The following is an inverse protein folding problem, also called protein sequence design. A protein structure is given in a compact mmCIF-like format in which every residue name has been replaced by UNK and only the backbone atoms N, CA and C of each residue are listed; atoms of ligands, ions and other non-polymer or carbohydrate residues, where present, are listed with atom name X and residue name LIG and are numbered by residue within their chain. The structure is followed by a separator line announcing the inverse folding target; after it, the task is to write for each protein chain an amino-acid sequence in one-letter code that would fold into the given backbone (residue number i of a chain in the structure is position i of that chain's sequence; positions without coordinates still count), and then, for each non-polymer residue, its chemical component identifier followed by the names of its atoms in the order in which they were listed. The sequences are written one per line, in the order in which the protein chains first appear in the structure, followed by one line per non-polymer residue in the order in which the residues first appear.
data_IF_332493338131
#
_entry.id   IF_332493338131
#
_cell.length_a   1.000
_cell.length_b   1.000
_cell.length_c   1.000
_cell.angle_alpha   90.00
_cell.angle_beta   90.00
_cell.angle_gamma   90.00
#
_symmetry.space_group_name_H-M   'P 1'
#
loop_
_entity.id
_entity.type
_entity.pdbx_description
1 polymer ?
#
# COMPACT_ATOMS: atom_id res chain seq x y z
N UNK A 1 -8.48 8.46 -4.22
CA UNK A 1 -9.73 8.42 -5.72
C UNK A 1 -10.09 7.09 -5.45
N UNK A 2 -9.57 6.01 -5.34
CA UNK A 2 -10.19 4.80 -5.62
C UNK A 2 -11.25 3.96 -4.77
N UNK A 3 -11.36 4.43 -3.50
CA UNK A 3 -11.84 3.96 -2.65
C UNK A 3 -13.33 4.92 -2.37
N UNK A 4 -12.68 6.41 -2.43
CA UNK A 4 -13.91 7.12 -2.52
C UNK A 4 -14.44 7.32 -3.57
N UNK A 5 -14.49 6.81 -5.11
CA UNK A 5 -14.98 6.72 -5.81
C UNK A 5 -15.72 5.63 -5.94
N UNK A 6 -15.97 4.48 -5.38
CA UNK A 6 -16.78 3.51 -5.05
C UNK A 6 -18.03 3.54 -5.06
N UNK A 7 -18.24 4.58 -4.36
CA UNK A 7 -19.34 5.27 -3.68
C UNK A 7 -20.12 6.09 -4.38
N UNK A 8 -21.33 6.53 -4.24
CA UNK A 8 -22.75 7.72 -5.08
C UNK A 8 -22.89 7.57 -6.90
N UNK A 9 -22.03 5.81 -7.02
CA UNK A 9 -22.35 5.67 -8.35
C UNK A 9 -24.09 5.93 -8.51
N UNK A 10 -24.55 5.38 -7.77
CA UNK A 10 -26.72 5.82 -8.32
C UNK A 10 -26.74 7.18 -8.34
N UNK A 11 -25.76 8.18 -8.08
CA UNK A 11 -26.07 9.72 -8.26
C UNK A 11 -26.47 10.20 -7.29
N UNK A 12 -26.85 9.32 -6.24
CA UNK A 12 -27.43 10.07 -4.71
C UNK A 12 -26.14 10.19 -3.81
N UNK A 13 -26.62 11.67 -2.91
CA UNK A 13 -25.35 12.04 -2.32
C UNK A 13 -24.16 11.01 -1.47
N UNK A 14 -23.01 10.75 -1.76
CA UNK A 14 -22.28 9.85 -0.64
C UNK A 14 -21.14 10.79 -0.01
N UNK A 15 -20.55 10.22 0.88
CA UNK A 15 -19.56 10.88 2.14
C UNK A 15 -18.81 10.16 1.92
N UNK A 16 -17.39 10.72 1.86
CA UNK A 16 -16.06 9.81 2.04
C UNK A 16 -15.50 11.10 3.56
N UNK A 17 -15.00 10.00 4.41
CA UNK A 17 -14.08 10.60 5.68
C UNK A 17 -12.79 9.99 5.86
N UNK A 18 -11.96 10.68 5.92
CA UNK A 18 -10.43 10.49 5.58
C UNK A 18 -10.63 11.19 7.87
N UNK A 19 -10.11 10.47 8.65
CA UNK A 19 -9.80 10.15 10.31
C UNK A 19 -8.24 10.61 9.47
N UNK A 20 -7.32 11.72 10.00
CA UNK A 20 -5.98 12.25 10.32
C UNK A 20 -6.11 12.56 11.81
N UNK A 21 -4.41 12.48 12.23
CA UNK A 21 -4.21 13.07 12.98
C UNK A 21 -2.70 13.51 12.89
N UNK A 22 -2.33 14.08 13.79
CA UNK A 22 -0.63 14.62 13.83
C UNK A 22 0.09 13.50 13.82
N UNK A 23 -0.58 12.71 14.87
CA UNK A 23 0.66 11.13 15.13
C UNK A 23 0.64 10.01 13.77
N UNK A 24 0.21 10.55 12.55
CA UNK A 24 -0.32 9.84 11.32
C UNK A 24 0.52 10.43 10.68
N UNK A 25 0.92 11.64 10.72
CA UNK A 25 2.05 12.52 9.37
C UNK A 25 3.29 11.99 10.44
N UNK A 26 3.23 11.72 11.51
CA UNK A 26 4.95 10.88 12.59
C UNK A 26 5.06 9.56 11.87
N UNK A 27 4.34 8.91 11.75
CA UNK A 27 4.21 7.31 11.55
C UNK A 27 4.22 7.49 10.03
N UNK A 28 3.98 8.09 9.08
CA UNK A 28 4.06 8.03 7.49
C UNK A 28 5.33 8.24 6.96
N UNK A 29 5.84 9.40 7.49
CA UNK A 29 7.41 9.82 7.76
C UNK A 29 8.26 8.75 8.48
N UNK A 30 8.05 8.25 9.32
CA UNK A 30 9.13 7.07 9.77
C UNK A 30 9.38 5.66 8.94
N UNK A 31 7.81 5.12 8.37
CA UNK A 31 8.07 4.41 6.91
C UNK A 31 9.19 4.99 6.37
N UNK A 32 9.47 5.94 6.04
CA UNK A 32 10.08 6.06 4.61
C UNK A 32 11.29 5.41 5.22
N UNK A 33 12.20 5.75 6.53
CA UNK A 33 13.65 5.36 6.48
C UNK A 33 13.83 3.84 6.67
N UNK A 34 11.85 3.04 6.83
CA UNK A 34 11.80 1.74 6.92
C UNK A 34 11.86 1.39 5.46
N UNK A 35 11.27 1.67 4.46
CA UNK A 35 10.99 1.48 2.96
C UNK A 35 12.19 1.60 2.60
N UNK A 36 13.19 2.28 3.00
CA UNK A 36 14.06 2.47 1.88
C UNK A 36 15.71 2.50 2.81
N UNK A 37 16.22 1.24 3.49
CA UNK A 37 16.70 1.35 4.23
C UNK A 37 18.53 1.87 3.74
N UNK A 38 19.43 2.45 4.64
CA UNK A 38 20.70 2.87 3.91
C UNK A 38 21.10 1.62 2.92
N UNK A 39 22.22 2.23 2.09
CA UNK A 39 22.45 1.49 0.94
C UNK A 39 23.43 0.39 1.48
N UNK A 40 24.15 0.71 2.45
CA UNK A 40 25.55 -0.30 3.51
C UNK A 40 24.55 -1.14 3.90
N UNK A 41 23.43 -1.31 4.78
CA UNK A 41 22.18 -2.00 5.32
C UNK A 41 21.91 -3.29 4.19
N UNK A 42 21.44 -2.85 2.99
CA UNK A 42 21.22 -3.57 1.80
C UNK A 42 22.26 -4.32 1.27
N UNK A 43 23.62 -3.63 1.65
CA UNK A 43 24.56 -4.81 0.97
C UNK A 43 24.79 -5.90 1.93
N UNK A 44 24.69 -5.40 3.24
CA UNK A 44 25.39 -6.02 4.29
C UNK A 44 23.89 -7.70 4.32
N UNK A 45 22.69 -7.04 3.99
CA UNK A 45 21.43 -8.35 3.35
C UNK A 45 21.77 -9.10 2.34
N UNK A 46 22.29 -8.28 1.13
CA UNK A 46 22.88 -9.55 0.54
C UNK A 46 23.77 -10.41 1.08
N UNK A 47 25.02 -9.52 1.25
CA UNK A 47 25.67 -10.98 2.34
C UNK A 47 25.37 -11.57 2.76
N UNK A 48 24.60 -11.57 3.94
CA UNK A 48 23.89 -12.14 4.51
C UNK A 48 22.98 -13.38 4.25
N UNK A 49 21.98 -12.87 2.55
CA UNK A 49 21.97 -14.27 2.42
C UNK A 49 22.29 -14.95 1.38
N UNK A 50 23.98 -14.55 1.13
CA UNK A 50 25.03 -15.47 0.12
C UNK A 50 25.65 -16.28 1.00
N UNK A 51 25.61 -15.97 2.44
CA UNK A 51 26.16 -16.94 3.24
C UNK A 51 24.93 -17.44 4.13
N UNK A 52 23.94 -17.41 4.34
CA UNK A 52 23.08 -18.49 4.17
C UNK A 52 22.46 -19.05 3.67
N UNK A 53 23.16 -19.37 2.37
CA UNK A 53 23.28 -20.65 1.17
C UNK A 53 24.29 -20.93 1.34
N UNK A 54 25.69 -19.95 2.12
CA UNK A 54 27.42 -20.56 1.51
C UNK A 54 27.90 -20.18 0.18
N UNK A 55 27.62 -19.37 -0.56
CA UNK A 55 27.34 -19.33 -2.51
C UNK A 55 28.80 -18.96 -2.53
N UNK A 56 30.28 -18.59 -1.95
CA UNK A 56 31.10 -18.63 -2.62
C UNK A 56 30.87 -17.65 -3.72
N UNK A 57 32.00 -16.47 -4.05
CA UNK A 57 32.19 -15.53 -4.83
C UNK A 57 32.47 -15.99 -5.95
N UNK A 58 31.76 -15.56 -7.01
CA UNK A 58 32.27 -16.00 -8.90
C UNK A 58 30.72 -16.80 -8.85
N UNK A 59 30.14 -17.40 -7.79
CA UNK A 59 29.28 -18.40 -8.31
C UNK A 59 27.84 -17.64 -8.14
N UNK A 60 26.70 -18.90 -8.16
CA UNK A 60 25.18 -18.15 -8.02
C UNK A 60 23.85 -18.28 -9.55
N UNK A 61 24.60 -17.66 -10.17
CA UNK A 61 24.21 -17.08 -11.58
C UNK A 61 22.99 -18.29 -11.86
N UNK A 62 21.54 -18.36 -11.83
CA UNK A 62 20.58 -18.85 -12.40
C UNK A 62 20.46 -19.83 -11.46
N UNK A 63 21.07 -19.99 -9.99
CA UNK A 63 20.63 -20.75 -8.86
C UNK A 63 19.61 -20.54 -8.01
N UNK A 64 18.59 -21.80 -7.59
CA UNK A 64 17.08 -21.41 -7.01
C UNK A 64 17.37 -21.86 -5.59
N UNK A 65 16.78 -20.90 -4.51
CA UNK A 65 16.88 -21.65 -3.52
C UNK A 65 15.37 -21.10 -2.42
N UNK A 66 15.02 -22.53 -1.68
CA UNK A 66 14.31 -22.00 -0.60
C UNK A 66 14.52 -20.92 0.27
N UNK A 67 13.84 -20.05 0.71
CA UNK A 67 13.54 -18.77 1.28
C UNK A 67 12.94 -18.40 2.59
N UNK A 68 12.91 -18.73 3.42
CA UNK A 68 11.82 -18.79 4.82
C UNK A 68 12.37 -17.06 5.41
N UNK A 69 11.60 -16.41 5.34
CA UNK A 69 11.99 -14.42 5.95
C UNK A 69 12.34 -14.71 7.48
N UNK A 70 11.14 -15.64 7.82
CA UNK A 70 11.41 -15.66 9.59
C UNK A 70 12.45 -16.42 9.82
N UNK A 71 13.00 -17.86 9.37
CA UNK A 71 14.53 -18.19 9.47
C UNK A 71 15.76 -17.57 9.65
N UNK A 72 15.57 -16.56 8.43
CA UNK A 72 16.64 -16.07 8.29
C UNK A 72 17.00 -14.34 8.86
N UNK A 73 15.75 -14.21 9.36
CA UNK A 73 15.40 -12.94 10.16
C UNK A 73 15.88 -13.41 11.93
N UNK A 74 15.39 -14.47 12.12
CA UNK A 74 15.72 -15.16 13.98
C UNK A 74 17.48 -15.06 13.47
N UNK A 75 18.07 -16.37 12.59
CA UNK A 75 19.61 -16.29 11.88
C UNK A 75 20.33 -15.43 12.18
N UNK A 76 20.15 -14.30 11.89
CA UNK A 76 21.33 -12.93 11.35
C UNK A 76 20.48 -11.63 12.43
N UNK A 77 19.33 -11.80 13.12
CA UNK A 77 18.52 -11.06 14.11
C UNK A 77 18.27 -9.58 13.70
N UNK A 78 17.71 -9.90 12.04
CA UNK A 78 17.14 -8.62 11.42
C UNK A 78 16.07 -8.39 11.37
N UNK A 79 15.47 -7.31 10.88
CA UNK A 79 14.38 -6.90 10.82
C UNK A 79 13.82 -7.09 10.01
N UNK A 80 12.00 -7.95 9.96
CA UNK A 80 11.67 -8.81 8.59
C UNK A 80 11.38 -7.24 7.42
N UNK A 81 10.83 -6.43 8.03
CA UNK A 81 10.60 -5.25 7.31
C UNK A 81 11.68 -4.64 6.36
N UNK A 82 13.03 -4.58 7.27
CA UNK A 82 14.76 -4.47 6.47
C UNK A 82 14.95 -5.18 5.81
N UNK A 83 14.60 -6.31 5.82
CA UNK A 83 14.98 -7.66 4.75
C UNK A 83 14.28 -7.50 3.75
N UNK A 84 12.84 -7.20 3.72
CA UNK A 84 11.94 -7.59 2.82
C UNK A 84 12.44 -6.04 1.66
N UNK A 85 12.41 -5.02 2.23
CA UNK A 85 12.89 -3.91 1.74
C UNK A 85 13.46 -3.69 0.88
N UNK A 86 14.73 -4.30 1.29
CA UNK A 86 16.76 -4.75 1.06
C UNK A 86 16.12 -5.72 -0.32
N UNK A 87 15.64 -7.08 0.17
CA UNK A 87 15.47 -7.87 -1.40
C UNK A 87 14.67 -7.12 -2.39
N UNK A 88 13.48 -5.81 -1.97
CA UNK A 88 12.85 -5.27 -3.02
C UNK A 88 14.02 -4.37 -3.82
N UNK A 89 14.77 -3.38 -3.46
CA UNK A 89 16.04 -2.70 -4.13
C UNK A 89 16.33 -3.64 -4.61
N UNK A 90 17.65 -5.00 -4.47
CA UNK A 90 17.87 -5.82 -5.09
C UNK A 90 17.77 -6.39 -6.25
N UNK A 91 16.29 -7.03 -5.91
CA UNK A 91 15.47 -7.11 -7.17
C UNK A 91 15.57 -6.19 -8.32
N UNK A 92 15.18 -4.99 -7.98
CA UNK A 92 15.41 -3.92 -8.98
C UNK A 92 16.66 -3.72 -9.96
N UNK A 93 17.54 -3.86 -8.94
CA UNK A 93 19.09 -3.77 -9.15
C UNK A 93 19.54 -5.27 -10.22
N UNK A 94 18.94 -6.02 -10.15
CA UNK A 94 18.95 -7.46 -10.91
C UNK A 94 20.28 -7.78 -10.03
N UNK A 95 20.12 -8.35 -9.09
CA UNK A 95 20.90 -8.87 -8.16
C UNK A 95 20.35 -10.74 -7.87
N UNK A 96 19.06 -10.45 -7.66
CA UNK A 96 18.29 -11.84 -7.52
C UNK A 96 16.54 -11.21 -7.66
N UNK A 97 15.71 -12.48 -7.59
CA UNK A 97 14.50 -11.66 -7.26
C UNK A 97 14.08 -13.12 -6.26
N UNK A 98 13.14 -12.44 -5.88
CA UNK A 98 12.17 -12.92 -4.56
C UNK A 98 10.93 -13.09 -5.44
N UNK A 99 10.26 -14.67 -5.21
CA UNK A 99 9.55 -14.88 -5.82
C UNK A 99 8.62 -14.60 -4.75
N UNK A 100 6.48 -14.69 -5.56
CA UNK A 100 5.74 -14.52 -4.39
C UNK A 100 4.75 -15.75 -3.98
N UNK A 101 4.82 -15.40 -2.61
CA UNK A 101 4.36 -16.93 -2.07
C UNK A 101 3.08 -17.79 -3.15
N UNK A 102 2.33 -17.28 -3.80
CA UNK A 102 0.85 -17.10 -4.60
C UNK A 102 1.17 -17.87 -6.04
N UNK A 103 2.65 -18.63 -6.14
CA UNK A 103 2.98 -19.25 -7.39
C UNK A 103 3.42 -20.33 -7.27
N UNK A 104 3.55 -21.14 -6.07
CA UNK A 104 3.55 -22.49 -6.02
C UNK A 104 2.09 -22.75 -5.31
N UNK A 105 1.15 -23.57 -6.39
CA UNK A 105 0.06 -24.35 -6.24
C UNK A 105 0.36 -25.93 -5.36
N UNK A 106 -0.57 -25.82 -5.00
CA UNK A 106 -0.71 -27.75 -4.39
C UNK A 106 -1.04 -28.58 -5.86
N UNK A 107 -0.15 -29.53 -5.78
CA UNK A 107 -0.19 -30.51 -6.81
C UNK A 107 -0.67 -32.25 -6.66
N UNK A 108 -1.31 -32.57 -7.15
CA UNK A 108 -1.59 -34.03 -7.25
C UNK A 108 -1.77 -34.94 -8.40
N UNK A 109 -1.83 -36.03 -8.02
CA UNK A 109 -1.50 -37.25 -8.95
C UNK A 109 -2.11 -38.35 -7.94
N UNK A 110 -3.06 -39.21 -9.21
CA UNK A 110 -3.82 -40.18 -8.52
C UNK A 110 -2.68 -41.24 -8.79
N UNK A 111 -2.16 -42.25 -7.54
CA UNK A 111 -1.31 -43.34 -7.70
C UNK A 111 -2.14 -44.73 -8.45
N UNK A 112 -3.10 -44.57 -7.59
CA UNK A 112 -3.93 -46.00 -8.40
C UNK A 112 -5.16 -45.76 -9.52
N UNK A 113 -5.12 -46.82 -10.33
CA UNK A 113 -5.98 -46.74 -11.13
C UNK A 113 -7.68 -46.54 -10.76
N UNK A 114 -8.67 -46.77 -12.03
CA UNK A 114 -10.15 -45.92 -11.77
C UNK A 114 -10.58 -47.32 -10.70
N UNK A 115 -10.25 -48.42 -11.00
CA UNK A 115 -11.08 -50.00 -10.42
C UNK A 115 -10.85 -50.19 -8.65
N UNK A 116 -9.58 -49.58 -8.60
CA UNK A 116 -8.53 -49.95 -7.05
C UNK A 116 -9.06 -48.33 -6.56
N UNK A 117 -9.40 -46.46 -6.91
CA UNK A 117 -10.24 -46.07 -6.64
C UNK A 117 -11.52 -45.99 -6.08
N UNK A 118 -12.17 -47.08 -7.03
CA UNK A 118 -13.77 -47.66 -7.00
C UNK A 118 -13.72 -47.90 -5.60
N UNK A 119 -13.40 -49.92 -5.04
CA UNK A 119 -13.07 -49.98 -4.33
C UNK A 119 -13.00 -49.30 -2.69
N UNK A 120 -11.79 -48.40 -3.47
CA UNK A 120 -11.27 -47.07 -2.06
C UNK A 120 -12.56 -46.71 -1.64
N UNK A 121 -13.43 -45.97 -2.31
CA UNK A 121 -14.72 -45.14 -2.32
C UNK A 121 -15.84 -45.91 -1.97
N UNK A 122 -16.35 -47.22 -2.25
CA UNK A 122 -16.93 -47.96 -1.66
C UNK A 122 -16.52 -48.32 0.01
N UNK A 123 -14.96 -48.24 -0.12
CA UNK A 123 -14.61 -48.86 1.49
C UNK A 123 -14.81 -47.38 2.59
N UNK A 124 -14.63 -46.27 1.62
CA UNK A 124 -14.29 -45.07 2.31
C UNK A 124 -15.41 -43.79 1.83
N UNK A 125 -16.75 -44.22 2.35
CA UNK A 125 -17.95 -43.59 1.93
C UNK A 125 -17.99 -41.97 2.20
N UNK A 126 -16.98 -41.26 3.59
CA UNK A 126 -16.39 -40.32 3.46
C UNK A 126 -15.71 -39.29 2.59
N UNK A 127 -14.93 -40.19 2.04
CA UNK A 127 -14.01 -39.71 0.76
C UNK A 127 -14.72 -39.55 -0.79
N UNK A 128 -15.60 -40.38 -0.29
CA UNK A 128 -16.24 -40.13 -2.11
C UNK A 128 -16.90 -38.68 -2.69
N UNK A 129 -17.65 -37.70 -1.80
CA UNK A 129 -17.51 -36.74 -2.21
C UNK A 129 -16.52 -35.80 -2.50
N UNK A 130 -15.69 -35.96 -1.89
CA UNK A 130 -14.34 -34.84 -2.29
C UNK A 130 -13.33 -35.29 -3.65
N UNK A 131 -13.30 -36.59 -4.04
CA UNK A 131 -12.72 -37.61 -5.14
C UNK A 131 -13.62 -37.22 -5.88
N UNK A 132 -15.03 -37.19 -6.22
CA UNK A 132 -16.01 -36.93 -7.37
C UNK A 132 -15.62 -35.44 -7.85
N UNK A 133 -15.77 -34.46 -6.61
CA UNK A 133 -15.42 -33.04 -6.94
C UNK A 133 -13.86 -32.86 -7.66
N UNK A 134 -12.72 -33.77 -6.87
CA UNK A 134 -11.72 -33.49 -7.19
C UNK A 134 -11.55 -33.93 -8.94
N UNK A 135 -11.87 -34.79 -9.27
CA UNK A 135 -12.67 -35.18 -10.28
C UNK A 135 -13.13 -34.67 -11.49
N UNK A 136 -14.01 -33.70 -11.07
CA UNK A 136 -15.35 -32.83 -11.70
C UNK A 136 -14.24 -31.70 -11.97
N UNK A 137 -13.19 -31.14 -10.94
CA UNK A 137 -12.83 -29.84 -10.86
C UNK A 137 -11.40 -29.83 -11.84
N UNK A 138 -10.71 -30.67 -11.88
CA UNK A 138 -9.60 -31.26 -12.47
C UNK A 138 -9.23 -32.35 -13.50
N UNK A 139 -9.04 -32.02 -14.77
CA UNK A 139 -8.58 -33.28 -15.69
C UNK A 139 -7.10 -33.66 -15.75
N UNK A 140 -6.94 -34.61 -15.74
CA UNK A 140 -5.71 -35.31 -15.96
C UNK A 140 -4.91 -35.91 -15.09
N UNK A 141 -5.76 -35.76 -13.64
CA UNK A 141 -4.90 -36.34 -12.24
C UNK A 141 -4.40 -37.83 -12.35
N UNK A 142 -4.77 -38.63 -13.19
CA UNK A 142 -4.00 -39.97 -13.59
C UNK A 142 -3.03 -40.10 -14.42
N UNK A 143 -2.62 -39.04 -15.19
CA UNK A 143 -1.99 -39.21 -16.29
C UNK A 143 -0.27 -37.92 -15.79
N UNK A 144 -0.49 -36.82 -15.37
CA UNK A 144 0.42 -36.44 -14.65
C UNK A 144 0.00 -35.48 -13.24
N UNK A 145 0.84 -34.82 -12.75
CA UNK A 145 0.66 -33.92 -11.61
C UNK A 145 -0.10 -32.59 -12.39
N UNK A 146 -1.18 -32.08 -11.13
CA UNK A 146 -2.32 -31.53 -11.46
C UNK A 146 -2.25 -30.35 -10.58
N UNK A 147 -1.80 -29.07 -11.27
CA UNK A 147 -2.06 -28.02 -10.05
C UNK A 147 -3.32 -27.71 -9.43
N UNK A 148 -3.84 -27.47 -8.16
CA UNK A 148 -5.09 -27.82 -7.40
C UNK A 148 -5.26 -26.83 -6.41
N UNK A 149 -5.93 -26.11 -6.72
CA UNK A 149 -6.80 -24.48 -6.07
C UNK A 149 -7.31 -25.25 -4.55
N UNK A 150 -6.55 -25.79 -3.85
CA UNK A 150 -7.50 -25.65 -2.17
C UNK A 150 -8.62 -25.03 -1.86
N UNK A 151 -8.47 -23.60 -2.50
CA UNK A 151 -9.46 -22.63 -2.39
C UNK A 151 -10.45 -22.54 -2.87
N UNK A 152 -10.73 -23.20 -3.93
CA UNK A 152 -11.66 -23.14 -5.18
C UNK A 152 -12.48 -24.44 -4.57
N UNK A 153 -11.77 -25.49 -4.48
CA UNK A 153 -12.24 -26.68 -3.76
C UNK A 153 -13.39 -26.33 -2.64
N UNK A 154 -12.64 -25.53 -1.59
CA UNK A 154 -13.11 -25.27 -0.47
C UNK A 154 -14.62 -24.47 -0.85
N UNK A 155 -14.44 -23.82 -1.90
CA UNK A 155 -15.88 -23.02 -2.39
C UNK A 155 -16.77 -23.69 -2.83
N UNK A 156 -16.47 -24.61 -3.38
CA UNK A 156 -17.41 -25.77 -4.15
C UNK A 156 -17.63 -26.82 -3.58
N UNK A 157 -16.73 -27.31 -2.59
CA UNK A 157 -17.68 -27.88 -1.15
C UNK A 157 -18.45 -27.46 -0.38
N UNK A 158 -18.20 -25.76 -0.30
CA UNK A 158 -18.68 -25.43 0.85
C UNK A 158 -18.17 -25.48 2.48
N UNK A 159 -16.92 -26.36 2.21
CA UNK A 159 -16.23 -26.38 3.64
C UNK A 159 -14.70 -25.51 3.74
N UNK A 160 -14.27 -25.49 4.76
CA UNK A 160 -13.21 -24.50 4.68
C UNK A 160 -12.18 -24.84 4.23
N UNK A 161 -10.72 -24.02 3.62
CA UNK A 161 -9.74 -24.61 2.83
C UNK A 161 -8.60 -25.94 3.94
N UNK A 162 -8.88 -26.10 4.97
CA UNK A 162 -7.87 -26.56 5.94
C UNK A 162 -8.38 -28.00 6.07
N UNK A 163 -10.14 -28.42 5.77
CA UNK A 163 -10.43 -29.39 5.40
C UNK A 163 -10.46 -30.01 4.23
N UNK A 164 -9.85 -29.54 3.41
CA UNK A 164 -9.43 -29.54 2.31
C UNK A 164 -8.08 -30.29 1.80
N UNK A 165 -7.38 -29.43 2.70
CA UNK A 165 -5.65 -30.04 2.82
C UNK A 165 -5.79 -31.33 3.74
N UNK A 166 -6.66 -31.10 4.74
CA UNK A 166 -6.84 -32.51 5.65
C UNK A 166 -7.24 -33.83 4.92
N UNK A 167 -7.97 -33.78 3.61
CA UNK A 167 -8.72 -35.04 2.85
C UNK A 167 -7.62 -34.99 1.83
N UNK A 168 -6.96 -33.94 1.34
CA UNK A 168 -5.69 -34.90 0.65
C UNK A 168 -4.22 -35.18 1.08
N UNK A 169 -3.98 -34.74 2.60
CA UNK A 169 -3.14 -35.33 2.91
C UNK A 169 -3.63 -37.02 3.54
N UNK A 170 -4.61 -37.06 4.08
CA UNK A 170 -5.77 -38.04 4.23
C UNK A 170 -5.21 -39.47 2.94
N UNK A 171 -5.75 -39.09 1.53
CA UNK A 171 -5.52 -39.58 0.56
C UNK A 171 -4.44 -40.18 0.23
N UNK A 172 -3.17 -39.03 0.93
CA UNK A 172 -1.62 -39.21 0.49
C UNK A 172 -1.46 -40.44 1.39
N UNK A 173 -2.00 -40.12 2.55
CA UNK A 173 -1.27 -41.29 3.81
C UNK A 173 -1.70 -42.84 3.19
N UNK A 174 -3.00 -43.09 2.69
CA UNK A 174 -3.64 -44.23 2.26
C UNK A 174 -3.03 -44.49 0.87
N UNK A 175 -1.87 -43.50 0.33
CA UNK A 175 -1.59 -44.06 -1.25
C UNK A 175 -2.51 -44.11 -2.28
N UNK A 176 -3.56 -43.25 -2.12
CA UNK A 176 -4.61 -43.45 -3.14
C UNK A 176 -3.98 -42.02 -4.26
N UNK A 177 -3.29 -41.20 -3.71
CA UNK A 177 -2.75 -40.16 -4.37
C UNK A 177 -1.03 -39.58 -4.15
N UNK A 178 -0.66 -39.20 -5.06
CA UNK A 178 0.56 -37.96 -4.62
C UNK A 178 0.05 -36.68 -4.28
N UNK A 179 0.29 -36.32 -3.06
CA UNK A 179 0.15 -34.60 -2.71
C UNK A 179 0.91 -34.36 -2.33
N UNK A 180 1.82 -33.35 -3.50
CA UNK A 180 2.45 -32.25 -3.25
C UNK A 180 1.75 -30.61 -2.31
N UNK A 181 1.86 -30.92 -0.93
CA UNK A 181 1.55 -29.35 -0.89
C UNK A 181 1.95 -28.13 -1.35
N UNK A 182 1.48 -27.30 -0.91
CA UNK A 182 1.48 -26.05 -1.38
C UNK A 182 2.43 -25.11 -0.64
N UNK A 183 3.90 -25.17 -0.67
CA UNK A 183 4.73 -24.13 -0.51
C UNK A 183 4.61 -22.83 -0.40
N UNK A 184 4.22 -22.19 0.55
CA UNK A 184 4.44 -20.98 1.10
C UNK A 184 5.93 -20.35 0.96
N UNK A 185 6.58 -20.90 0.75
CA UNK A 185 8.19 -20.65 0.64
C UNK A 185 9.05 -19.73 -0.31
N UNK A 186 8.72 -18.49 -0.50
CA UNK A 186 8.91 -18.28 -1.79
C UNK A 186 10.85 -18.32 -1.88
N UNK A 187 11.20 -18.28 -3.15
CA UNK A 187 12.63 -18.68 -3.55
C UNK A 187 13.23 -17.18 -3.56
N UNK A 188 13.76 -17.43 -3.28
CA UNK A 188 15.52 -16.86 -3.86
C UNK A 188 16.28 -17.28 -5.30
N UNK A 189 16.19 -16.42 -6.08
CA UNK A 189 17.08 -16.96 -7.74
C UNK A 189 18.03 -15.48 -8.19
N UNK A 190 18.96 -16.27 -7.86
CA UNK A 190 20.15 -15.45 -8.32
C UNK A 190 20.42 -14.69 -9.39
N UNK A 191 20.09 -13.87 -10.37
CA UNK A 191 19.78 -13.53 -11.53
C UNK A 191 21.45 -13.11 -11.89
N UNK A 192 22.48 -12.86 -11.11
CA UNK A 192 23.87 -12.56 -11.30
C UNK A 192 24.76 -13.47 -10.41
N UNK A 193 26.08 -13.74 -10.99
CA UNK A 193 27.47 -14.34 -9.99
C UNK A 193 26.91 -13.99 -8.74
N UNK A 194 27.15 -14.37 -7.58
CA UNK A 194 27.66 -13.82 -6.16
C UNK A 194 28.92 -12.88 -6.55
N UNK A 195 28.89 -11.06 -6.33
CA UNK A 195 30.08 -10.33 -6.11
C UNK A 195 30.03 -10.10 -4.61
N UNK A 196 31.75 -9.90 -4.60
CA UNK A 196 32.09 -9.15 -3.15
C UNK A 196 31.17 -7.31 -2.85
N UNK A 197 31.40 -7.55 -1.36
CA UNK A 197 30.31 -6.30 -0.77
C UNK A 197 30.22 -4.96 -1.77
N UNK A 198 31.89 -4.66 -1.69
CA UNK A 198 31.94 -3.48 -2.37
C UNK A 198 32.26 -3.44 -3.86
N UNK A 199 31.64 -4.27 -4.35
CA UNK A 199 31.16 -4.35 -6.33
C UNK A 199 29.72 -3.88 -5.93
N UNK A 200 28.52 -4.13 -5.15
CA UNK A 200 27.83 -4.38 -5.33
C UNK A 200 27.25 -2.14 -5.20
N UNK A 201 26.54 -2.33 -6.57
CA UNK A 201 25.81 -1.03 -7.01
C UNK A 201 24.79 -0.65 -6.68
N UNK A 202 24.22 0.04 -5.96
CA UNK A 202 23.12 0.50 -6.10
C UNK A 202 22.86 1.95 -6.57
N UNK A 203 21.90 2.06 -7.85
CA UNK A 203 22.15 2.96 -8.35
C UNK A 203 20.86 4.18 -7.93
N UNK A 204 21.47 5.26 -8.34
CA UNK A 204 20.70 6.81 -8.24
C UNK A 204 18.76 6.46 -8.73
N UNK A 205 19.02 5.80 -9.74
CA UNK A 205 17.90 5.42 -10.13
C UNK A 205 16.83 4.45 -9.54
N UNK A 206 17.02 3.22 -9.24
CA UNK A 206 16.42 2.41 -7.90
C UNK A 206 16.32 2.43 -6.83
N UNK A 207 17.35 3.68 -6.67
CA UNK A 207 17.41 3.77 -4.83
C UNK A 207 16.80 5.24 -4.40
N UNK A 208 17.66 6.76 -5.11
CA UNK A 208 17.75 7.74 -4.53
C UNK A 208 16.33 8.85 -5.45
N UNK A 209 16.05 8.50 -6.57
CA UNK A 209 14.92 9.00 -7.27
C UNK A 209 13.65 8.34 -6.98
N UNK A 210 13.72 6.57 -6.88
CA UNK A 210 12.56 6.45 -5.94
C UNK A 210 12.03 6.50 -4.50
N UNK A 211 13.38 7.10 -3.51
CA UNK A 211 12.67 7.43 -2.46
C UNK A 211 12.50 9.04 -2.22
N UNK A 212 12.46 9.82 -3.26
CA UNK A 212 11.95 11.50 -3.92
C UNK A 212 10.77 10.96 -3.76
N UNK A 213 10.61 10.32 -5.06
CA UNK A 213 8.93 9.94 -5.64
C UNK A 213 8.29 9.78 -4.21
N UNK A 214 8.54 8.49 -3.67
CA UNK A 214 7.92 8.16 -2.62
C UNK A 214 7.78 9.39 -1.15
N UNK A 215 8.51 9.94 -1.04
CA UNK A 215 8.41 11.29 -0.48
C UNK A 215 7.30 11.86 -0.84
N UNK A 216 7.34 12.78 -1.73
CA UNK A 216 7.08 13.40 -2.77
C UNK A 216 5.17 13.01 -2.35
N UNK A 217 4.70 11.83 -2.48
CA UNK A 217 3.66 11.11 -2.61
C UNK A 217 2.68 10.96 -1.22
N UNK A 218 4.42 10.72 -0.16
CA UNK A 218 3.56 11.05 1.53
C UNK A 218 3.35 12.33 1.55
N UNK A 219 4.25 13.60 1.01
CA UNK A 219 3.77 14.87 1.30
C UNK A 219 2.39 15.34 0.91
N UNK A 220 2.02 14.60 -0.31
CA UNK A 220 0.73 15.26 -0.85
C UNK A 220 -0.15 14.82 -0.33
N UNK A 221 -0.29 13.00 0.21
CA UNK A 221 -1.35 13.05 0.75
C UNK A 221 -1.33 13.45 2.50
N UNK A 222 0.03 14.20 2.85
CA UNK A 222 -0.06 14.80 4.47
C UNK A 222 -0.55 15.66 3.86
N UNK A 223 -0.21 16.84 2.71
CA UNK A 223 -0.70 17.78 2.54
C UNK A 223 -2.73 18.00 1.62
N UNK A 224 -3.00 16.26 1.67
CA UNK A 224 -4.34 16.23 0.88
C UNK A 224 -4.87 16.49 2.35
N UNK A 225 -4.84 15.45 3.50
CA UNK A 225 -5.14 15.49 4.58
C UNK A 225 -5.47 16.70 5.69
N UNK A 226 -4.43 17.51 5.80
CA UNK A 226 -4.13 18.53 6.73
C UNK A 226 -4.66 19.92 5.95
N UNK A 227 -4.65 20.22 4.68
CA UNK A 227 -5.03 21.49 4.39
C UNK A 227 -6.86 21.46 4.11
N UNK A 228 -7.19 22.84 4.73
CA UNK A 228 -8.26 23.73 5.28
C UNK A 228 -8.52 24.70 3.90
N UNK A 229 -7.80 24.74 3.25
CA UNK A 229 -8.01 25.43 2.50
C UNK A 229 -8.14 26.06 1.14
N UNK A 230 -7.66 24.52 0.27
CA UNK A 230 -8.15 24.64 -1.20
C UNK A 230 -9.17 23.34 -0.72
N UNK A 231 -10.01 23.31 -1.74
CA UNK A 231 -11.25 22.26 -2.48
C UNK A 231 -10.35 21.10 -2.31
N UNK A 232 -10.69 20.00 -1.93
CA UNK A 232 -10.44 18.41 -1.75
C UNK A 232 -9.89 17.96 -2.99
N UNK A 233 -11.23 18.12 -3.76
CA UNK A 233 -11.51 17.63 -5.10
C UNK A 233 -10.46 18.30 -6.02
N UNK A 234 -10.16 19.77 -6.15
CA UNK A 234 -8.93 20.17 -6.85
C UNK A 234 -7.52 19.97 -5.90
N UNK A 235 -7.56 19.57 -5.01
CA UNK A 235 -6.08 19.31 -4.58
C UNK A 235 -6.06 18.00 -5.13
N UNK A 236 -6.96 16.96 -5.29
CA UNK A 236 -6.91 15.89 -5.57
C UNK A 236 -6.58 15.71 -7.49
N UNK A 237 -6.98 16.39 -8.11
CA UNK A 237 -6.88 16.91 -9.92
C UNK A 237 -5.46 16.47 -9.92
N UNK A 238 -4.97 18.19 -9.04
CA UNK A 238 -4.15 18.59 -8.93
C UNK A 238 -2.96 17.49 -8.86
N UNK A 239 -2.96 16.75 -8.21
CA UNK A 239 -2.19 15.17 -7.95
C UNK A 239 -2.03 14.41 -9.34
N UNK A 240 -3.30 14.11 -9.95
CA UNK A 240 -3.08 13.59 -11.58
C UNK A 240 -2.48 14.96 -12.76
N UNK A 241 -2.53 16.14 -12.30
CA UNK A 241 -1.72 16.33 -13.14
C UNK A 241 -3.23 17.23 -14.15
N UNK A 242 -4.42 17.32 -13.80
CA UNK A 242 -5.81 18.88 -13.86
C UNK A 242 -5.73 20.14 -13.41
N UNK A 243 -4.82 20.94 -13.66
CA UNK A 243 -4.81 22.06 -12.91
C UNK A 243 -5.71 23.27 -13.21
N UNK A 244 -6.78 22.96 -14.34
CA UNK A 244 -7.76 23.92 -14.56
C UNK A 244 -9.06 23.16 -13.58
N UNK A 245 -9.15 22.86 -12.84
CA UNK A 245 -10.36 22.24 -11.85
C UNK A 245 -10.99 23.66 -11.13
N UNK A 246 -12.27 23.73 -11.11
CA UNK A 246 -13.25 24.56 -10.52
C UNK A 246 -13.35 23.84 -9.41
N UNK A 247 -13.96 24.69 -7.81
CA UNK A 247 -14.27 23.60 -7.01
C UNK A 247 -15.50 23.06 -6.83
N UNK A 248 -15.63 22.12 -6.31
CA UNK A 248 -16.81 21.07 -6.05
C UNK A 248 -17.52 21.49 -5.68
N UNK A 249 -17.63 22.76 -4.71
CA UNK A 249 -18.96 23.32 -4.01
C UNK A 249 -19.22 22.18 -2.49
N UNK A 250 -18.89 20.83 -2.74
CA UNK A 250 -19.57 20.12 -1.70
C UNK A 250 -18.32 19.30 -1.01
N UNK A 251 -17.34 19.38 -1.13
CA UNK A 251 -16.16 18.67 0.12
C UNK A 251 -16.36 19.76 1.43
N UNK A 252 -15.73 19.24 2.59
CA UNK A 252 -15.76 19.83 3.75
C UNK A 252 -15.33 21.19 3.57
N UNK A 253 -13.98 21.55 2.83
CA UNK A 253 -13.50 23.01 2.32
C UNK A 253 -14.92 23.67 2.24
N UNK A 254 -15.11 23.56 1.11
CA UNK A 254 -15.98 24.04 0.17
C UNK A 254 -17.21 24.22 1.46
N UNK A 255 -17.64 23.20 1.94
CA UNK A 255 -18.80 23.21 2.42
C UNK A 255 -19.14 24.54 3.79
N UNK A 256 -17.61 24.46 4.89
CA UNK A 256 -17.15 25.39 5.79
C UNK A 256 -17.27 26.75 4.91
N UNK A 257 -16.94 27.20 3.64
CA UNK A 257 -16.77 28.11 3.43
C UNK A 257 -18.34 28.82 2.84
N UNK A 258 -19.10 27.97 2.66
CA UNK A 258 -20.35 28.02 2.26
C UNK A 258 -21.28 28.38 3.99
N UNK A 259 -20.80 27.92 4.52
CA UNK A 259 -21.55 28.23 6.18
C UNK A 259 -21.27 30.00 6.33
N UNK A 260 -19.99 30.46 5.85
CA UNK A 260 -20.23 31.91 6.13
C UNK A 260 -21.58 32.89 5.40
N UNK A 261 -22.60 32.34 4.24
CA UNK A 261 -23.53 33.00 4.38
C UNK A 261 -23.07 34.05 3.29
N UNK A 262 -21.56 34.08 3.17
CA UNK A 262 -21.44 35.21 1.98
C UNK A 262 -21.34 34.55 0.60
N UNK A 263 -21.54 34.95 -0.15
CA UNK A 263 -21.50 34.63 -1.74
C UNK A 263 -20.07 34.66 -2.10
N UNK A 264 -19.92 33.76 -2.99
CA UNK A 264 -17.95 33.90 -3.79
C UNK A 264 -17.52 34.73 -4.17
N UNK A 265 -18.83 35.56 -4.77
CA UNK A 265 -18.04 37.00 -4.96
C UNK A 265 -17.79 37.97 -3.84
N UNK A 266 -18.45 37.73 -3.10
CA UNK A 266 -18.46 38.75 -1.85
C UNK A 266 -17.07 38.21 -1.25
N UNK A 267 -16.92 37.16 -0.50
CA UNK A 267 -15.42 36.33 0.20
C UNK A 267 -14.86 37.01 -0.87
N UNK A 268 -14.18 36.81 -1.89
CA UNK A 268 -13.32 37.01 -3.02
C UNK A 268 -13.17 38.15 -2.66
N UNK A 269 -14.38 39.07 -2.83
CA UNK A 269 -13.92 40.73 -2.94
C UNK A 269 -13.39 41.28 -1.45
N UNK A 270 -14.00 41.11 -0.12
CA UNK A 270 -12.92 40.83 1.06
C UNK A 270 -12.06 40.50 0.85
N UNK A 271 -12.00 39.26 0.87
CA UNK A 271 -10.82 38.65 1.13
C UNK A 271 -9.16 39.36 0.32
N UNK A 272 -9.78 40.10 -0.98
CA UNK A 272 -8.97 41.52 -1.51
C UNK A 272 -8.17 41.79 -0.78
N UNK A 273 -9.69 42.54 0.02
CA UNK A 273 -9.13 43.91 0.96
C UNK A 273 -8.65 43.55 1.69
N UNK A 274 -8.65 42.65 2.96
CA UNK A 274 -8.16 41.77 3.33
C UNK A 274 -6.53 41.95 3.19
N UNK A 275 -6.24 41.22 2.18
CA UNK A 275 -4.86 41.29 1.54
C UNK A 275 -4.38 42.21 1.15
N UNK A 276 -4.47 43.49 1.12
CA UNK A 276 -4.26 44.65 0.81
C UNK A 276 -3.97 45.91 2.17
N UNK A 277 -4.75 45.42 2.60
CA UNK A 277 -5.11 45.86 4.33
C UNK A 277 -3.68 46.07 4.92
N UNK A 278 -3.21 44.07 5.45
CA UNK A 278 -2.45 43.29 5.78
C UNK A 278 -0.74 43.26 5.37
N UNK A 279 -1.27 43.84 4.24
CA UNK A 279 0.03 44.14 3.20
C UNK A 279 0.97 45.23 4.69
N UNK A 280 0.32 45.31 5.98
CA UNK A 280 1.12 46.06 7.10
C UNK A 280 0.50 45.17 8.00
N UNK A 281 1.33 45.32 9.29
CA UNK A 281 0.78 44.35 10.16
C UNK A 281 -0.07 45.40 11.25
N UNK A 282 -1.33 45.16 11.54
CA UNK A 282 -2.47 45.94 12.33
C UNK A 282 -3.12 45.26 12.96
N UNK A 283 -3.99 45.79 14.18
CA UNK A 283 -4.72 45.06 15.10
C UNK A 283 -6.08 45.13 14.44
N UNK A 284 -6.70 43.64 15.21
CA UNK A 284 -7.80 43.31 14.92
C UNK A 284 -9.07 44.18 14.73
N UNK A 285 -8.82 45.15 15.48
CA UNK A 285 -10.23 46.33 15.48
C UNK A 285 -9.91 47.85 14.55
N UNK A 286 -8.45 47.48 13.93
CA UNK A 286 -7.68 48.05 12.63
C UNK A 286 -8.51 47.69 11.20
N UNK A 287 -8.76 46.54 11.79
CA UNK A 287 -8.73 45.74 10.41
C UNK A 287 -10.84 45.60 9.86
N UNK A 288 -10.68 45.28 10.88
CA UNK A 288 -12.16 45.53 10.79
C UNK A 288 -12.99 46.87 10.16
N UNK A 289 -12.10 47.83 10.81
CA UNK A 289 -12.50 49.39 10.51
C UNK A 289 -11.82 49.60 8.66
N UNK A 290 -11.29 49.02 8.62
CA UNK A 290 -10.39 49.23 7.26
C UNK A 290 -10.79 48.54 5.93
N UNK A 291 -12.00 47.52 6.46
CA UNK A 291 -12.18 46.66 5.57
C UNK A 291 -13.56 47.12 5.33
N UNK A 292 -14.03 47.64 4.01
CA UNK A 292 -15.12 48.29 3.34
C UNK A 292 -15.78 46.33 3.57
N UNK A 293 -17.08 46.29 4.12
CA UNK A 293 -18.19 45.23 4.32
C UNK A 293 -19.18 45.16 5.65
N UNK A 294 -20.01 44.40 5.36
CA UNK A 294 -21.06 44.10 6.32
C UNK A 294 -20.20 43.38 7.91
N UNK A 295 -20.09 43.86 8.95
CA UNK A 295 -19.24 43.82 9.90
C UNK A 295 -19.10 42.29 10.38
N UNK A 296 -20.74 42.09 10.54
CA UNK A 296 -20.68 40.24 10.82
C UNK A 296 -19.89 39.13 9.57
N UNK A 297 -20.02 40.02 8.10
CA UNK A 297 -19.35 39.29 7.33
C UNK A 297 -17.96 39.35 7.08
N UNK A 298 -17.38 40.29 7.45
CA UNK A 298 -15.85 40.47 7.70
C UNK A 298 -15.33 39.61 9.16
N UNK A 299 -15.90 39.68 9.78
CA UNK A 299 -15.55 38.76 11.15
C UNK A 299 -15.61 37.61 10.96
N UNK A 300 -16.37 36.95 9.71
CA UNK A 300 -16.29 35.28 9.99
C UNK A 300 -15.27 35.53 8.40
N UNK A 301 -14.86 36.27 7.46
CA UNK A 301 -13.94 36.00 6.62
C UNK A 301 -12.66 35.88 7.19
N UNK A 302 -12.47 36.75 8.80
CA UNK A 302 -11.33 36.85 9.54
C UNK A 302 -11.20 35.40 10.08
N UNK A 303 -12.17 35.23 10.67
CA UNK A 303 -11.86 34.16 11.88
C UNK A 303 -11.99 32.78 10.35
N UNK A 304 -12.21 32.55 9.22
CA UNK A 304 -12.46 31.75 8.20
C UNK A 304 -10.61 31.93 8.22
N UNK A 305 -10.06 33.14 7.77
CA UNK A 305 -8.73 33.36 7.71
C UNK A 305 -7.70 32.50 9.24
N UNK A 306 -7.98 32.87 9.56
CA UNK A 306 -7.22 32.39 11.01
C UNK A 306 -7.06 30.91 11.33
N UNK A 307 -8.43 30.17 11.12
CA UNK A 307 -8.49 29.03 11.08
C UNK A 307 -7.86 28.04 9.51
N UNK A 308 -7.20 28.64 8.61
CA UNK A 308 -7.67 28.53 7.70
C UNK A 308 -5.03 28.62 7.51
N UNK A 309 -5.01 29.44 8.82
CA UNK A 309 -3.90 29.78 8.39
C UNK A 309 -3.40 30.61 7.31
N UNK A 310 -4.31 31.73 6.99
CA UNK A 310 -3.97 32.66 6.08
C UNK A 310 -3.38 33.66 6.88
N UNK A 311 -4.14 34.13 7.57
CA UNK A 311 -3.52 35.13 8.67
C UNK A 311 -3.19 34.56 10.26
N UNK A 312 -1.91 35.25 10.32
CA UNK A 312 -1.98 34.83 11.92
C UNK A 312 -1.81 36.17 12.97
N UNK A 313 -1.26 35.91 14.12
CA UNK A 313 -1.07 37.60 15.38
C UNK A 313 0.34 36.97 15.15
N UNK A 314 1.09 38.03 15.57
CA UNK A 314 2.11 37.85 15.96
C UNK A 314 2.61 38.37 17.37
N UNK A 315 3.44 38.30 18.28
CA UNK A 315 3.82 38.36 19.24
C UNK A 315 3.34 40.13 19.85
N UNK A 316 3.49 40.99 18.90
CA UNK A 316 2.81 41.77 19.36
C UNK A 316 1.24 41.74 19.37
N UNK A 317 0.36 41.12 19.16
CA UNK A 317 -1.04 40.85 18.65
C UNK A 317 -1.54 41.60 17.41
N UNK A 318 -0.67 41.48 16.48
CA UNK A 318 -0.66 42.55 15.02
C UNK A 318 -1.51 41.62 14.58
N UNK A 319 -1.78 41.25 13.67
CA UNK A 319 -2.17 40.04 12.36
C UNK A 319 -1.62 40.37 11.28
N UNK A 320 -0.79 39.54 10.72
CA UNK A 320 -0.12 39.51 9.58
C UNK A 320 -0.88 38.81 8.17
N UNK A 321 -0.14 38.58 7.10
CA UNK A 321 -0.75 37.87 6.09
C UNK A 321 0.54 37.23 6.26
N UNK A 322 -0.02 35.67 5.58
CA UNK A 322 0.96 34.32 5.75
C UNK A 322 1.58 34.61 4.54
N UNK A 323 3.20 34.68 4.38
CA UNK A 323 3.99 34.36 3.30
C UNK A 323 4.21 33.30 2.79
N UNK A 324 3.73 33.15 1.63
CA UNK A 324 3.87 31.67 0.84
C UNK A 324 4.92 31.37 1.00
#
# INVERSE_FOLDING_TARGET
FQEAGRAGRDGKKAWSVLLFNNSDKIKLQKNVAKSFPEPDAIKRIYEAICNFYQLAVGFGKDQIFEFSMGLFASRFSLQITEIYNSLKILQREGYLELTDELENPSKVYFKVDRDELYKFQVANADFDGFIKLLLRSYTGLFTNYVSVDEKLLAQRANISPDTVYQFLTRLRTQKIIDFIPQKKTPFIIFTKERIDMDRIKISKENYLDRKHDYLQRIEAMIHYAASGHKCRSQLLLEYFGEMDSVRCGKCDVCMARNELNVSSYEFDAINEKIQKVLAKPCFYEELIQQVDGKADTVVKIIRWLLENEKIFYRVDNRMEWGKK
#
